data_IF_104856318815
#
_entry.id   IF_104856318815
#
_cell.length_a   1.000
_cell.length_b   1.000
_cell.length_c   1.000
_cell.angle_alpha   90.00
_cell.angle_beta   90.00
_cell.angle_gamma   90.00
#
_symmetry.space_group_name_H-M   'P 1'
#
loop_
_entity.id
_entity.type
_entity.pdbx_description
1 polymer ?
#
# COMPACT_ATOMS: atom_id res chain seq x y z
N UNK A 1 -24.83 5.78 -3.67
CA UNK A 1 -24.63 5.03 -5.17
C UNK A 1 -26.02 5.08 -6.03
N UNK A 2 -25.85 5.70 -7.21
CA UNK A 2 -27.69 5.65 -7.80
C UNK A 2 -27.27 4.41 -8.27
N UNK A 3 -27.74 3.27 -7.75
CA UNK A 3 -27.71 1.84 -8.27
C UNK A 3 -27.32 1.38 -9.97
N UNK A 4 -26.29 2.15 -10.24
CA UNK A 4 -25.84 1.95 -10.99
C UNK A 4 -24.15 1.62 -11.04
N UNK A 5 -23.44 1.83 -10.10
CA UNK A 5 -22.34 0.69 -9.35
C UNK A 5 -22.51 0.64 -7.88
N UNK A 6 -22.48 -0.44 -8.33
CA UNK A 6 -22.46 -1.56 -6.58
C UNK A 6 -21.48 -1.36 -5.87
N UNK A 7 -20.26 -1.66 -6.03
CA UNK A 7 -19.03 -1.50 -5.70
C UNK A 7 -17.97 -0.09 -5.79
N UNK A 8 -17.35 0.65 -4.86
CA UNK A 8 -16.62 1.54 -5.21
C UNK A 8 -15.00 1.17 -4.54
N UNK A 9 -14.49 0.75 -5.03
CA UNK A 9 -12.68 -0.06 -4.32
C UNK A 9 -11.81 1.52 -4.39
N UNK A 10 -11.13 1.50 -3.61
CA UNK A 10 -9.56 2.78 -3.53
C UNK A 10 -9.01 1.65 -2.98
N UNK A 11 -8.06 2.00 -4.15
CA UNK A 11 -6.94 1.60 -3.67
C UNK A 11 -5.10 2.02 -3.83
N UNK A 12 -4.75 1.68 -2.66
CA UNK A 12 -3.17 2.77 -3.12
C UNK A 12 -2.09 1.92 -2.27
N UNK A 13 -0.93 1.78 -2.35
CA UNK A 13 0.77 1.47 -1.61
C UNK A 13 1.19 2.89 -0.84
N UNK A 14 1.58 2.06 0.20
CA UNK A 14 1.99 3.14 1.23
C UNK A 14 3.51 2.13 1.59
N UNK A 15 4.67 3.12 1.96
CA UNK A 15 5.78 2.47 2.67
C UNK A 15 5.63 3.33 3.99
N UNK A 16 5.48 2.65 4.76
CA UNK A 16 5.96 2.76 6.09
C UNK A 16 6.84 2.49 7.02
N UNK A 17 7.94 3.44 7.04
CA UNK A 17 9.35 3.25 7.25
C UNK A 17 9.46 3.33 8.53
N UNK A 18 10.45 2.34 9.40
CA UNK A 18 10.85 2.08 10.34
C UNK A 18 12.21 3.14 10.19
N UNK A 19 11.78 4.17 10.27
CA UNK A 19 12.93 4.95 10.57
C UNK A 19 12.69 5.86 11.81
N UNK A 20 13.69 5.82 12.60
CA UNK A 20 13.63 7.10 14.11
C UNK A 20 13.73 8.31 12.85
N UNK A 21 12.49 8.95 12.97
CA UNK A 21 12.05 10.27 12.17
C UNK A 21 12.13 10.92 13.58
N UNK A 22 12.97 11.84 13.53
CA UNK A 22 13.41 12.93 14.09
C UNK A 22 12.17 14.07 14.14
N UNK A 23 10.69 13.74 15.01
CA UNK A 23 9.65 14.85 14.23
C UNK A 23 9.96 15.75 15.88
N UNK A 24 10.32 17.13 15.55
CA UNK A 24 10.57 18.43 16.15
C UNK A 24 10.82 18.12 17.19
N UNK A 25 12.22 18.37 17.44
CA UNK A 25 12.82 18.40 18.80
C UNK A 25 12.74 19.79 19.67
N UNK A 26 12.66 19.98 20.87
CA UNK A 26 12.35 21.56 21.09
C UNK A 26 13.68 21.08 21.79
N UNK A 27 14.93 21.74 21.57
CA UNK A 27 16.15 22.34 22.52
C UNK A 27 16.22 23.18 22.48
N UNK A 28 16.87 23.75 23.56
CA UNK A 28 17.70 25.60 23.83
C UNK A 28 18.71 25.53 22.84
N UNK A 29 18.54 26.93 22.09
CA UNK A 29 19.37 27.19 21.29
C UNK A 29 20.83 27.10 21.70
N UNK A 30 21.33 25.99 20.43
CA UNK A 30 22.79 25.72 20.74
C UNK A 30 22.75 24.48 21.56
N UNK A 31 22.01 23.60 22.14
CA UNK A 31 22.00 22.50 23.07
C UNK A 31 20.87 21.54 21.82
N UNK A 32 21.18 21.88 20.93
CA UNK A 32 20.49 20.25 20.41
C UNK A 32 21.47 19.65 20.28
N UNK A 33 20.64 18.17 20.61
CA UNK A 33 21.43 16.48 21.05
C UNK A 33 21.93 16.09 19.64
N UNK A 34 22.95 15.82 18.78
CA UNK A 34 23.14 14.88 18.12
C UNK A 34 22.72 13.62 17.87
N UNK A 35 21.36 12.89 17.46
CA UNK A 35 20.93 11.50 17.64
C UNK A 35 21.56 11.37 16.54
N UNK A 36 22.24 9.76 16.94
CA UNK A 36 22.71 8.95 16.42
C UNK A 36 21.80 8.01 15.43
N UNK A 37 22.09 8.00 13.92
CA UNK A 37 20.85 7.33 13.09
C UNK A 37 21.57 6.03 12.84
N UNK A 38 21.87 5.12 13.21
CA UNK A 38 21.69 3.94 12.52
C UNK A 38 21.44 3.71 11.26
N UNK A 39 21.85 3.63 10.55
CA UNK A 39 21.14 3.66 8.83
C UNK A 39 20.56 2.05 8.59
N UNK A 40 19.64 1.60 8.69
CA UNK A 40 19.13 0.59 9.16
C UNK A 40 17.73 0.85 8.49
N UNK A 41 17.79 0.30 7.14
CA UNK A 41 16.39 0.73 6.22
C UNK A 41 15.65 -0.34 6.31
N UNK A 42 15.08 -0.25 7.51
CA UNK A 42 13.77 -0.58 7.22
C UNK A 42 12.40 -0.20 7.62
N UNK A 43 11.53 -0.90 6.81
CA UNK A 43 10.27 -0.58 5.67
C UNK A 43 9.35 -1.49 5.61
N UNK A 44 7.65 -1.62 5.81
CA UNK A 44 7.01 -2.23 4.94
C UNK A 44 6.26 -1.50 4.03
N UNK A 45 5.97 -2.34 3.07
CA UNK A 45 5.15 -1.71 2.41
C UNK A 45 3.37 -2.13 2.31
N UNK A 46 2.67 -1.55 2.16
CA UNK A 46 1.46 -2.36 2.75
C UNK A 46 0.46 -2.10 1.44
N UNK A 47 -0.50 -2.69 1.16
CA UNK A 47 -1.43 -2.23 -0.31
C UNK A 47 -2.72 -2.44 0.37
N UNK A 48 -3.41 -1.50 -0.05
CA UNK A 48 -4.81 -1.83 0.80
C UNK A 48 -5.80 -1.29 -0.35
N UNK A 49 -7.03 -1.73 -0.12
CA UNK A 49 -8.20 -1.52 -0.43
C UNK A 49 -9.29 -1.10 -0.06
N UNK A 50 -9.93 -0.24 0.03
CA UNK A 50 -11.45 0.25 0.70
C UNK A 50 -12.47 -0.11 0.22
N UNK A 51 -13.47 -0.57 0.36
CA UNK A 51 -14.79 -0.39 -0.26
C UNK A 51 -15.31 0.96 0.49
N UNK A 52 -15.57 1.90 -0.43
CA UNK A 52 -16.36 3.54 -0.08
C UNK A 52 -16.99 3.02 0.18
N UNK A 53 -18.48 2.44 0.49
CA UNK A 53 -19.70 2.21 0.70
C UNK A 53 -19.66 1.85 2.22
N UNK A 54 -18.88 0.64 2.43
CA UNK A 54 -18.95 -0.20 3.60
C UNK A 54 -17.67 0.05 4.80
N UNK A 55 -16.44 0.71 4.26
CA UNK A 55 -15.18 1.00 4.58
C UNK A 55 -14.69 -0.38 5.47
N UNK A 56 -15.08 -1.66 4.72
CA UNK A 56 -14.34 -2.75 4.65
C UNK A 56 -12.87 -2.47 4.18
N UNK A 57 -11.92 -2.98 4.37
CA UNK A 57 -10.04 -3.02 4.48
C UNK A 57 -9.50 -4.14 4.09
N UNK A 58 -8.94 -4.45 2.81
CA UNK A 58 -8.45 -5.43 2.60
C UNK A 58 -6.90 -5.02 2.32
N UNK A 59 -5.68 -5.75 3.08
CA UNK A 59 -4.81 -5.41 2.95
C UNK A 59 -3.65 -6.76 3.20
N UNK A 60 -2.29 -6.43 2.53
CA UNK A 60 -1.40 -7.06 2.58
C UNK A 60 0.06 -6.44 2.61
N UNK A 61 0.92 -6.62 3.53
CA UNK A 61 2.37 -6.61 3.39
C UNK A 61 3.26 -7.72 2.86
N UNK A 62 4.09 -6.57 2.05
CA UNK A 62 5.12 -7.69 1.48
C UNK A 62 6.64 -6.91 1.31
N UNK A 63 7.57 -7.60 1.88
CA UNK A 63 9.09 -7.35 1.46
C UNK A 63 9.51 -7.01 0.02
N UNK A 64 8.81 -7.48 -1.00
CA UNK A 64 8.88 -6.70 -2.16
C UNK A 64 7.90 -6.97 -3.04
N UNK A 65 7.67 -5.52 -3.50
CA UNK A 65 6.41 -5.93 -4.63
C UNK A 65 6.55 -5.98 -6.30
N UNK A 66 6.90 -7.12 -6.30
CA UNK A 66 6.62 -7.79 -8.12
C UNK A 66 5.14 -7.77 -8.56
N UNK A 67 5.33 -7.52 -9.96
CA UNK A 67 3.67 -7.60 -10.98
C UNK A 67 3.40 -9.26 -10.02
N UNK A 68 3.45 -9.97 -9.61
CA UNK A 68 2.95 -11.35 -8.93
C UNK A 68 2.47 -11.17 -7.65
N UNK A 69 3.21 -10.57 -6.83
CA UNK A 69 2.28 -10.14 -5.40
C UNK A 69 1.43 -8.89 -5.61
N UNK A 70 1.43 -8.26 -6.34
CA UNK A 70 0.37 -6.99 -6.88
C UNK A 70 -1.01 -7.92 -7.59
N UNK A 71 -0.40 -8.58 -8.83
CA UNK A 71 -1.55 -9.64 -9.17
C UNK A 71 -2.57 -10.62 -7.81
N UNK A 72 -1.84 -11.11 -7.01
CA UNK A 72 -2.22 -11.56 -6.17
C UNK A 72 -2.85 -11.14 -5.26
N UNK A 73 -2.40 -9.73 -4.92
CA UNK A 73 -3.56 -9.09 -3.93
C UNK A 73 -4.86 -8.74 -4.43
N UNK A 74 -4.84 -8.00 -5.90
CA UNK A 74 -6.34 -8.00 -6.74
C UNK A 74 -7.26 -9.66 -7.09
N UNK A 75 -6.54 -10.00 -7.06
CA UNK A 75 -7.43 -11.71 -6.98
C UNK A 75 -8.17 -12.01 -5.62
N UNK A 76 -7.03 -11.13 -4.32
CA UNK A 76 -7.52 -10.98 -2.94
C UNK A 76 -8.51 -10.11 -3.06
N UNK A 77 -8.52 -9.19 -3.64
CA UNK A 77 -9.63 -8.24 -3.24
C UNK A 77 -11.14 -8.33 -3.64
N UNK A 78 -11.21 -8.93 -5.56
CA UNK A 78 -12.03 -9.28 -5.99
C UNK A 78 -12.87 -10.47 -5.76
N UNK A 79 -11.87 -11.75 -5.04
CA UNK A 79 -12.91 -12.49 -4.31
C UNK A 79 -12.97 -12.15 -3.43
N UNK A 80 -12.91 -10.97 -2.04
CA UNK A 80 -13.71 -10.59 -0.76
C UNK A 80 -15.13 -9.58 -0.78
N UNK A 81 -14.94 -9.35 -2.49
CA UNK A 81 -15.91 -8.39 -2.84
C UNK A 81 -17.13 -8.82 -3.34
N UNK A 82 -17.05 -10.09 -3.63
CA UNK A 82 -17.97 -11.16 -4.61
C UNK A 82 -18.20 -10.36 -6.05
N UNK A 83 -17.22 -9.42 -6.52
CA UNK A 83 -17.10 -8.76 -7.67
C UNK A 83 -16.82 -9.73 -8.36
N UNK A 84 -17.36 -10.33 -9.29
CA UNK A 84 -17.13 -10.89 -11.22
C UNK A 84 -16.13 -10.32 -11.45
N UNK A 85 -14.57 -11.62 -11.40
CA UNK A 85 -13.35 -11.32 -12.65
C UNK A 85 -13.87 -11.25 -13.55
N UNK A 86 -13.97 -10.40 -14.32
CA UNK A 86 -14.01 -10.62 -15.83
C UNK A 86 -12.47 -10.82 -16.28
N UNK A 87 -12.08 -12.13 -16.82
CA UNK A 87 -10.19 -11.95 -16.94
C UNK A 87 -10.24 -12.04 -18.34
N UNK A 88 -9.83 -10.72 -18.45
CA UNK A 88 -9.27 -9.44 -19.37
C UNK A 88 -7.80 -10.77 -19.93
N UNK A 89 -7.85 -10.94 -20.91
CA UNK A 89 -6.39 -11.77 -21.93
C UNK A 89 -5.53 -10.42 -21.70
N UNK A 90 -4.69 -10.00 -21.07
CA UNK A 90 -3.62 -9.17 -21.00
C UNK A 90 -2.72 -9.89 -22.12
N UNK A 91 -2.14 -9.87 -22.90
CA UNK A 91 -1.30 -10.73 -23.33
C UNK A 91 -0.20 -9.61 -22.81
N UNK A 92 1.25 -10.45 -22.15
CA UNK A 92 2.17 -9.44 -21.92
C UNK A 92 2.94 -8.90 -23.01
N UNK A 93 2.91 -7.63 -23.03
CA UNK A 93 3.82 -7.01 -23.83
C UNK A 93 4.80 -6.38 -23.09
N UNK A 94 6.15 -7.02 -23.23
CA UNK A 94 7.22 -6.55 -22.94
C UNK A 94 7.44 -5.13 -22.50
N UNK A 95 7.46 -4.60 -21.22
CA UNK A 95 7.65 -3.03 -20.88
C UNK A 95 9.41 -3.64 -20.54
N UNK A 96 9.93 -3.20 -21.95
CA UNK A 96 11.84 -3.21 -21.66
C UNK A 96 12.00 -1.57 -21.27
N UNK A 97 12.89 -1.89 -19.97
CA UNK A 97 13.57 -0.82 -19.29
C UNK A 97 13.93 0.88 -20.12
#
# INVERSE_FOLDING_TARGET
MNDEIDHLLFEDESMIRDYQAIQKTCFLRGKQHVIRTTGKHRGVKLLATVDYATGQIIWQEDEQYIAETFLNFLQRGVSVSDIGVVKSNIETRDFCV
#
